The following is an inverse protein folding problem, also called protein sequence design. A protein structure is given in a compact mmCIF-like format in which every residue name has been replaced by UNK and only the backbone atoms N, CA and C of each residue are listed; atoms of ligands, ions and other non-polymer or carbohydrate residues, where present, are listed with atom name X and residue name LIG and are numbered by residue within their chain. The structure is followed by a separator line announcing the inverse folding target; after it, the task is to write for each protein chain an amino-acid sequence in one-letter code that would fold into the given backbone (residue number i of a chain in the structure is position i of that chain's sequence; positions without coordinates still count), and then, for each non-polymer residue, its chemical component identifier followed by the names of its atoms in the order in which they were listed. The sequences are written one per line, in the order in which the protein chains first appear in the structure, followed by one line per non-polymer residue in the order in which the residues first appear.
data_IF_986485848318
#
_entry.id   IF_986485848318
#
_cell.length_a   1.000
_cell.length_b   1.000
_cell.length_c   1.000
_cell.angle_alpha   90.00
_cell.angle_beta   90.00
_cell.angle_gamma   90.00
#
_symmetry.space_group_name_H-M   'P 1'
#
loop_
_entity.id
_entity.type
_entity.pdbx_description
1 polymer ?
2 non-polymer ?
3 non-polymer ?
4 water ?
#
# COMPACT_ATOMS: atom_id res chain seq x y z
N UNK A 1 4.21 -21.18 -21.44
CA UNK A 1 3.34 -20.05 -21.77
C UNK A 1 4.14 -18.77 -22.07
N UNK A 2 3.56 -17.86 -22.87
CA UNK A 2 4.19 -16.62 -23.32
C UNK A 2 3.13 -15.53 -23.53
N UNK A 3 3.56 -14.25 -23.65
CA UNK A 3 2.64 -13.13 -23.94
C UNK A 3 3.36 -11.99 -24.67
N UNK A 4 2.57 -11.19 -25.41
CA UNK A 4 3.05 -10.06 -26.19
C UNK A 4 2.49 -8.76 -25.64
N UNK A 5 3.36 -7.77 -25.46
CA UNK A 5 2.98 -6.45 -24.96
C UNK A 5 3.75 -5.47 -25.81
N UNK A 6 3.02 -4.59 -26.56
CA UNK A 6 3.57 -3.54 -27.43
C UNK A 6 4.67 -4.04 -28.37
N UNK A 7 4.44 -5.22 -28.95
CA UNK A 7 5.38 -5.86 -29.85
C UNK A 7 6.38 -6.79 -29.19
N UNK A 8 6.79 -6.49 -27.95
CA UNK A 8 7.78 -7.26 -27.20
C UNK A 8 7.21 -8.55 -26.61
N UNK A 9 7.96 -9.65 -26.75
CA UNK A 9 7.59 -10.98 -26.26
C UNK A 9 8.17 -11.23 -24.86
N UNK A 10 7.32 -11.74 -23.97
CA UNK A 10 7.68 -12.07 -22.60
C UNK A 10 7.27 -13.49 -22.31
N UNK A 11 8.18 -14.28 -21.75
CA UNK A 11 7.87 -15.64 -21.38
C UNK A 11 7.56 -15.69 -19.88
N UNK A 12 6.37 -16.20 -19.53
CA UNK A 12 5.90 -16.35 -18.15
C UNK A 12 6.74 -17.37 -17.38
N UNK A 13 7.36 -16.93 -16.26
CA UNK A 13 8.13 -17.82 -15.38
C UNK A 13 7.16 -18.45 -14.39
N UNK A 14 6.32 -17.62 -13.73
CA UNK A 14 5.32 -18.07 -12.75
C UNK A 14 4.28 -17.00 -12.47
N UNK A 15 3.17 -17.41 -11.83
CA UNK A 15 2.13 -16.50 -11.40
C UNK A 15 2.44 -16.14 -9.96
N UNK A 16 2.48 -14.83 -9.69
CA UNK A 16 2.75 -14.28 -8.36
C UNK A 16 1.47 -14.13 -7.53
N UNK A 17 0.46 -13.50 -8.13
CA UNK A 17 -0.77 -13.25 -7.42
C UNK A 17 -2.05 -13.49 -8.19
N UNK A 18 -3.12 -13.74 -7.45
CA UNK A 18 -4.42 -13.99 -8.05
C UNK A 18 -5.42 -12.92 -7.64
N UNK A 19 -6.16 -12.42 -8.63
CA UNK A 19 -7.16 -11.40 -8.43
C UNK A 19 -8.42 -11.88 -9.11
N UNK A 20 -9.58 -11.36 -8.71
CA UNK A 20 -10.81 -11.81 -9.32
C UNK A 20 -10.73 -11.51 -10.81
N UNK A 21 -10.25 -10.33 -11.15
CA UNK A 21 -10.10 -9.95 -12.56
C UNK A 21 -8.62 -9.94 -12.93
N UNK A 22 -7.81 -9.34 -12.07
CA UNK A 22 -6.37 -9.20 -12.27
C UNK A 22 -5.51 -10.42 -11.96
N UNK A 23 -4.36 -10.49 -12.62
CA UNK A 23 -3.37 -11.55 -12.42
C UNK A 23 -1.99 -10.90 -12.51
N UNK A 24 -1.01 -11.43 -11.79
CA UNK A 24 0.35 -10.84 -11.83
C UNK A 24 1.32 -12.00 -12.14
N UNK A 25 2.10 -11.84 -13.21
CA UNK A 25 3.05 -12.85 -13.65
C UNK A 25 4.47 -12.36 -13.59
N UNK A 26 5.38 -13.22 -13.09
CA UNK A 26 6.81 -12.97 -13.11
C UNK A 26 7.26 -13.43 -14.50
N UNK A 27 7.78 -12.50 -15.32
CA UNK A 27 8.12 -12.78 -16.71
C UNK A 27 9.58 -12.43 -17.02
N UNK A 28 10.04 -12.88 -18.19
CA UNK A 28 11.40 -12.63 -18.65
C UNK A 28 11.40 -12.09 -20.08
N UNK A 29 12.17 -11.04 -20.32
CA UNK A 29 12.29 -10.45 -21.64
C UNK A 29 13.25 -11.26 -22.51
N UNK A 30 13.29 -10.96 -23.80
CA UNK A 30 14.18 -11.67 -24.71
C UNK A 30 15.59 -11.45 -24.18
N UNK A 31 15.84 -10.25 -23.69
CA UNK A 31 17.12 -9.88 -23.11
C UNK A 31 17.34 -10.73 -21.86
N UNK A 32 16.24 -11.26 -21.33
CA UNK A 32 16.21 -12.09 -20.12
C UNK A 32 16.25 -11.24 -18.85
N UNK A 33 15.81 -9.99 -18.97
CA UNK A 33 15.58 -9.13 -17.82
C UNK A 33 14.21 -9.45 -17.22
N UNK A 34 14.14 -9.49 -15.90
CA UNK A 34 12.89 -9.79 -15.20
C UNK A 34 11.90 -8.62 -15.12
N UNK A 35 10.60 -8.94 -15.12
CA UNK A 35 9.54 -7.97 -15.03
C UNK A 35 8.34 -8.64 -14.39
N UNK A 36 7.36 -7.83 -13.99
CA UNK A 36 6.11 -8.31 -13.47
C UNK A 36 5.06 -7.79 -14.44
N UNK A 37 4.24 -8.68 -14.99
CA UNK A 37 3.17 -8.27 -15.90
C UNK A 37 1.85 -8.42 -15.19
N UNK A 38 1.12 -7.32 -15.04
CA UNK A 38 -0.21 -7.36 -14.46
C UNK A 38 -1.18 -7.45 -15.64
N UNK A 39 -2.06 -8.44 -15.59
CA UNK A 39 -3.09 -8.69 -16.58
C UNK A 39 -4.46 -8.44 -15.94
N UNK A 40 -5.30 -7.61 -16.58
CA UNK A 40 -6.66 -7.33 -16.12
C UNK A 40 -7.61 -7.74 -17.23
N UNK A 41 -8.53 -8.68 -16.95
CA UNK A 41 -9.55 -9.09 -17.91
C UNK A 41 -10.70 -8.07 -17.81
N UNK A 42 -11.03 -7.40 -18.94
CA UNK A 42 -12.05 -6.34 -18.95
C UNK A 42 -13.38 -6.77 -19.55
N UNK A 43 -13.47 -8.02 -20.04
CA UNK A 43 -14.62 -8.61 -20.72
C UNK A 43 -15.97 -8.56 -19.95
N UNK A 44 -15.95 -8.23 -18.65
CA UNK A 44 -17.17 -8.11 -17.83
C UNK A 44 -17.26 -6.76 -17.08
N UNK A 45 -16.33 -5.80 -17.38
CA UNK A 45 -16.29 -4.46 -16.76
C UNK A 45 -17.27 -3.41 -17.36
N UNK A 46 -17.81 -2.57 -16.48
CA UNK A 46 -18.73 -1.45 -16.80
C UNK A 46 -17.93 -0.18 -17.09
N UNK A 47 -18.59 0.85 -17.58
CA UNK A 47 -17.91 2.10 -17.91
C UNK A 47 -17.24 2.73 -16.69
N UNK A 48 -17.95 2.73 -15.57
CA UNK A 48 -17.39 3.31 -14.35
C UNK A 48 -16.16 2.53 -13.93
N UNK A 49 -16.23 1.20 -14.02
CA UNK A 49 -15.11 0.35 -13.66
C UNK A 49 -13.93 0.58 -14.59
N UNK A 50 -14.21 0.73 -15.88
CA UNK A 50 -13.16 0.96 -16.87
C UNK A 50 -12.44 2.27 -16.60
N UNK A 51 -13.21 3.29 -16.21
CA UNK A 51 -12.64 4.59 -15.93
C UNK A 51 -11.67 4.55 -14.76
N UNK A 52 -12.00 3.79 -13.73
CA UNK A 52 -11.13 3.71 -12.57
C UNK A 52 -9.78 3.13 -12.97
N UNK A 53 -9.79 2.09 -13.80
CA UNK A 53 -8.56 1.48 -14.27
C UNK A 53 -7.77 2.45 -15.12
N UNK A 54 -8.49 3.20 -15.97
CA UNK A 54 -7.87 4.18 -16.85
C UNK A 54 -7.24 5.28 -16.00
N UNK A 55 -7.93 5.69 -14.95
CA UNK A 55 -7.45 6.73 -14.06
C UNK A 55 -6.20 6.25 -13.33
N UNK A 56 -6.30 5.07 -12.73
CA UNK A 56 -5.19 4.46 -12.01
C UNK A 56 -3.91 4.34 -12.89
N UNK A 57 -4.05 3.94 -14.18
CA UNK A 57 -2.93 3.80 -15.12
C UNK A 57 -2.36 5.18 -15.43
N UNK A 58 -3.24 6.16 -15.65
CA UNK A 58 -2.85 7.54 -15.96
C UNK A 58 -2.00 8.15 -14.81
N UNK A 59 -2.42 7.92 -13.55
CA UNK A 59 -1.69 8.40 -12.36
C UNK A 59 -0.38 7.66 -12.15
N UNK A 60 -0.38 6.33 -12.37
CA UNK A 60 0.82 5.51 -12.32
C UNK A 60 1.88 6.03 -13.33
N UNK A 61 1.48 6.30 -14.58
CA UNK A 61 2.36 6.89 -15.61
C UNK A 61 2.89 8.27 -15.22
N UNK A 62 2.00 9.17 -14.80
CA UNK A 62 2.34 10.53 -14.39
C UNK A 62 3.28 10.56 -13.15
N UNK A 63 3.04 9.70 -12.17
CA UNK A 63 3.82 9.76 -10.92
C UNK A 63 5.18 9.12 -11.00
N UNK A 64 5.50 8.46 -12.13
CA UNK A 64 6.79 7.82 -12.41
C UNK A 64 7.96 8.77 -12.10
N UNK A 65 7.89 9.98 -12.70
CA UNK A 65 8.88 11.07 -12.64
C UNK A 65 8.94 11.76 -11.29
N UNK A 66 7.83 11.76 -10.58
CA UNK A 66 7.74 12.38 -9.27
C UNK A 66 8.45 11.69 -8.10
N UNK A 67 8.43 10.36 -8.09
CA UNK A 67 9.08 9.62 -7.01
C UNK A 67 9.56 8.25 -7.44
N UNK A 68 10.62 7.76 -6.79
CA UNK A 68 11.15 6.44 -7.08
C UNK A 68 10.58 5.42 -6.09
N UNK A 69 9.71 5.90 -5.21
CA UNK A 69 9.07 5.08 -4.19
C UNK A 69 7.79 4.47 -4.75
N UNK A 70 7.50 4.79 -6.00
CA UNK A 70 6.34 4.30 -6.69
C UNK A 70 6.86 3.29 -7.69
N UNK A 71 6.18 2.15 -7.81
CA UNK A 71 6.62 1.08 -8.69
C UNK A 71 6.79 1.52 -10.13
N UNK A 72 7.86 1.05 -10.77
CA UNK A 72 8.16 1.42 -12.15
C UNK A 72 7.17 0.76 -13.11
N UNK A 73 6.55 1.57 -13.96
CA UNK A 73 5.68 1.11 -15.03
C UNK A 73 6.48 1.39 -16.31
N UNK A 74 6.88 0.32 -17.01
CA UNK A 74 7.72 0.44 -18.21
C UNK A 74 6.93 0.64 -19.47
N UNK A 75 5.81 -0.08 -19.57
CA UNK A 75 4.95 -0.08 -20.75
C UNK A 75 3.62 -0.68 -20.37
N UNK A 76 2.64 -0.55 -21.27
CA UNK A 76 1.31 -1.10 -21.09
C UNK A 76 0.56 -1.21 -22.42
N UNK A 77 -0.38 -2.15 -22.49
CA UNK A 77 -1.22 -2.40 -23.65
C UNK A 77 -2.67 -2.44 -23.17
N UNK A 78 -3.51 -1.55 -23.72
CA UNK A 78 -4.92 -1.44 -23.36
C UNK A 78 -5.82 -1.62 -24.57
N UNK A 79 -6.72 -2.60 -24.50
CA UNK A 79 -7.73 -2.89 -25.54
C UNK A 79 -9.09 -2.92 -24.82
N UNK A 80 -10.14 -3.33 -25.52
CA UNK A 80 -11.49 -3.49 -24.97
C UNK A 80 -11.61 -4.77 -24.13
N UNK A 81 -10.74 -5.77 -24.38
CA UNK A 81 -10.74 -7.07 -23.68
C UNK A 81 -9.80 -7.15 -22.47
N UNK A 82 -8.63 -6.51 -22.55
CA UNK A 82 -7.65 -6.64 -21.49
C UNK A 82 -6.65 -5.52 -21.35
N UNK A 83 -5.98 -5.52 -20.21
CA UNK A 83 -4.92 -4.56 -19.92
C UNK A 83 -3.66 -5.30 -19.51
N UNK A 84 -2.53 -4.93 -20.10
CA UNK A 84 -1.27 -5.54 -19.74
C UNK A 84 -0.35 -4.42 -19.25
N UNK A 85 0.20 -4.58 -18.06
CA UNK A 85 1.10 -3.58 -17.53
C UNK A 85 2.45 -4.23 -17.25
N UNK A 86 3.51 -3.72 -17.91
CA UNK A 86 4.86 -4.21 -17.71
C UNK A 86 5.47 -3.32 -16.62
N UNK A 87 5.71 -3.92 -15.44
CA UNK A 87 6.24 -3.28 -14.25
C UNK A 87 7.51 -3.96 -13.78
N UNK A 88 8.23 -3.30 -12.88
CA UNK A 88 9.44 -3.88 -12.35
C UNK A 88 8.98 -4.98 -11.42
N UNK A 89 9.81 -5.98 -11.21
CA UNK A 89 9.45 -7.08 -10.34
C UNK A 89 10.12 -6.93 -8.99
N UNK A 90 9.35 -7.07 -7.92
CA UNK A 90 9.94 -6.95 -6.58
C UNK A 90 10.26 -8.32 -6.01
N UNK A 91 10.92 -8.33 -4.86
CA UNK A 91 11.32 -9.57 -4.19
C UNK A 91 10.09 -10.26 -3.59
N UNK A 92 9.32 -9.48 -2.83
CA UNK A 92 8.09 -9.89 -2.16
C UNK A 92 7.26 -8.66 -1.73
N UNK A 93 5.97 -8.83 -1.43
CA UNK A 93 5.15 -7.73 -0.96
C UNK A 93 5.36 -7.62 0.57
N UNK A 94 5.06 -6.44 1.17
CA UNK A 94 5.28 -6.22 2.60
C UNK A 94 4.42 -7.13 3.50
N UNK A 95 3.18 -7.47 3.08
CA UNK A 95 2.32 -8.34 3.91
C UNK A 95 2.90 -9.75 4.10
N UNK A 96 3.38 -10.36 3.00
CA UNK A 96 3.99 -11.70 2.98
C UNK A 96 5.30 -11.68 3.77
N UNK A 97 6.06 -10.57 3.64
CA UNK A 97 7.33 -10.41 4.35
C UNK A 97 7.11 -10.32 5.86
N UNK A 98 6.07 -9.56 6.30
CA UNK A 98 5.74 -9.39 7.73
C UNK A 98 5.23 -10.67 8.41
N UNK A 99 4.54 -11.54 7.64
CA UNK A 99 4.04 -12.84 8.12
C UNK A 99 5.22 -13.80 8.34
N UNK A 100 6.19 -13.82 7.38
CA UNK A 100 7.39 -14.65 7.43
C UNK A 100 8.37 -14.19 8.53
N UNK A 101 8.47 -12.88 8.77
CA UNK A 101 9.40 -12.32 9.75
C UNK A 101 8.78 -12.08 11.14
N UNK A 102 9.32 -12.78 12.15
CA UNK A 102 8.90 -12.66 13.56
C UNK A 102 9.35 -11.31 14.14
N UNK A 103 10.65 -11.04 14.10
CA UNK A 103 11.20 -9.80 14.62
C UNK A 103 11.85 -8.98 13.51
N UNK A 104 11.57 -7.68 13.51
CA UNK A 104 12.12 -6.78 12.51
C UNK A 104 13.09 -5.77 13.11
N UNK A 105 14.22 -5.58 12.43
CA UNK A 105 15.26 -4.65 12.88
C UNK A 105 14.75 -3.22 12.94
N UNK A 106 15.17 -2.47 13.96
CA UNK A 106 14.71 -1.07 14.11
C UNK A 106 15.05 -0.13 12.96
N UNK A 107 16.21 -0.37 12.29
CA UNK A 107 16.68 0.43 11.14
C UNK A 107 15.92 0.04 9.89
N UNK A 108 15.50 -1.23 9.80
CA UNK A 108 14.69 -1.75 8.69
C UNK A 108 13.30 -1.11 8.76
N UNK A 109 12.70 -1.09 9.98
CA UNK A 109 11.39 -0.49 10.27
C UNK A 109 11.40 1.00 9.95
N UNK A 110 12.48 1.72 10.34
CA UNK A 110 12.62 3.16 10.09
C UNK A 110 12.78 3.46 8.60
N UNK A 111 13.58 2.65 7.89
CA UNK A 111 13.82 2.81 6.47
C UNK A 111 12.54 2.57 5.67
N UNK A 112 11.77 1.54 6.05
CA UNK A 112 10.51 1.20 5.41
C UNK A 112 9.45 2.27 5.65
N UNK A 113 9.41 2.82 6.87
CA UNK A 113 8.50 3.89 7.27
C UNK A 113 8.73 5.13 6.40
N UNK A 114 10.00 5.52 6.23
CA UNK A 114 10.40 6.69 5.44
C UNK A 114 9.96 6.55 3.99
N UNK A 115 10.17 5.37 3.42
CA UNK A 115 9.75 5.07 2.06
C UNK A 115 8.25 5.16 1.91
N UNK A 116 7.52 4.64 2.89
CA UNK A 116 6.08 4.67 2.84
C UNK A 116 5.56 6.10 2.84
N UNK A 117 6.16 6.93 3.69
CA UNK A 117 5.77 8.33 3.78
C UNK A 117 6.03 9.08 2.49
N UNK A 118 7.17 8.82 1.87
CA UNK A 118 7.51 9.52 0.61
C UNK A 118 6.55 9.17 -0.53
N UNK A 119 6.16 7.88 -0.62
CA UNK A 119 5.26 7.38 -1.65
C UNK A 119 3.86 7.97 -1.46
N UNK A 120 3.32 7.90 -0.22
CA UNK A 120 1.97 8.40 0.12
C UNK A 120 1.93 9.92 0.00
N UNK A 121 2.99 10.61 0.39
CA UNK A 121 3.04 12.06 0.23
C UNK A 121 2.96 12.46 -1.25
N UNK A 122 3.71 11.79 -2.11
CA UNK A 122 3.68 12.04 -3.56
C UNK A 122 2.23 11.94 -4.11
N UNK A 123 1.49 10.89 -3.76
CA UNK A 123 0.13 10.79 -4.26
C UNK A 123 -0.77 11.89 -3.72
N UNK A 124 -0.59 12.26 -2.46
CA UNK A 124 -1.39 13.30 -1.84
C UNK A 124 -1.23 14.63 -2.55
N UNK A 125 -0.03 14.90 -3.01
CA UNK A 125 0.27 16.13 -3.70
C UNK A 125 -0.55 16.25 -4.97
N UNK A 126 -0.81 15.12 -5.62
CA UNK A 126 -1.57 15.11 -6.87
C UNK A 126 -3.07 14.92 -6.62
N UNK A 127 -3.51 15.16 -5.38
CA UNK A 127 -4.90 15.08 -4.96
C UNK A 127 -5.46 13.67 -4.83
N UNK A 128 -4.61 12.68 -4.68
CA UNK A 128 -5.07 11.31 -4.53
C UNK A 128 -5.00 10.81 -3.09
N UNK A 129 -6.09 10.24 -2.60
CA UNK A 129 -6.10 9.69 -1.25
C UNK A 129 -6.33 8.21 -1.50
N UNK A 130 -5.42 7.37 -1.03
CA UNK A 130 -5.58 5.94 -1.26
C UNK A 130 -6.82 5.36 -0.59
N UNK A 131 -6.89 5.54 0.72
CA UNK A 131 -8.04 5.13 1.53
C UNK A 131 -8.17 3.63 1.80
N UNK A 132 -7.27 2.83 1.24
CA UNK A 132 -7.30 1.39 1.43
C UNK A 132 -5.93 0.84 1.77
N UNK A 133 -5.09 1.67 2.36
CA UNK A 133 -3.74 1.24 2.69
C UNK A 133 -3.63 0.07 3.66
N UNK A 134 -2.74 -0.84 3.32
CA UNK A 134 -2.43 -2.03 4.10
C UNK A 134 -1.01 -2.50 3.63
N UNK A 135 -0.29 -3.38 4.37
CA UNK A 135 1.04 -3.83 3.91
C UNK A 135 1.12 -4.38 2.48
N UNK A 136 0.04 -5.02 1.98
CA UNK A 136 -0.06 -5.60 0.64
C UNK A 136 0.05 -4.57 -0.51
N UNK A 137 -0.05 -3.24 -0.21
CA UNK A 137 0.06 -2.16 -1.21
C UNK A 137 1.50 -1.75 -1.44
N UNK A 138 2.43 -2.33 -0.66
CA UNK A 138 3.85 -2.04 -0.69
C UNK A 138 4.67 -3.22 -1.14
N UNK A 139 5.58 -2.95 -2.06
CA UNK A 139 6.49 -3.94 -2.64
C UNK A 139 7.92 -3.67 -2.20
N UNK A 140 8.65 -4.75 -1.77
CA UNK A 140 10.06 -4.66 -1.41
C UNK A 140 10.85 -4.90 -2.69
N UNK A 141 11.56 -3.86 -3.17
CA UNK A 141 12.39 -3.89 -4.38
C UNK A 141 13.77 -3.46 -3.95
N UNK A 142 14.67 -4.44 -3.72
CA UNK A 142 16.06 -4.25 -3.29
C UNK A 142 16.20 -3.32 -2.06
N UNK A 143 15.64 -3.78 -0.93
CA UNK A 143 15.64 -3.07 0.35
C UNK A 143 14.93 -1.73 0.35
N UNK A 144 14.03 -1.52 -0.64
CA UNK A 144 13.28 -0.27 -0.75
C UNK A 144 11.82 -0.57 -0.94
N UNK A 145 10.96 0.08 -0.14
CA UNK A 145 9.51 -0.10 -0.29
C UNK A 145 8.99 0.82 -1.42
N UNK A 146 8.18 0.26 -2.31
CA UNK A 146 7.55 1.02 -3.38
C UNK A 146 6.05 0.78 -3.36
N UNK A 147 5.26 1.83 -3.51
CA UNK A 147 3.81 1.68 -3.49
C UNK A 147 3.28 1.14 -4.82
N UNK A 148 2.63 -0.01 -4.75
CA UNK A 148 2.04 -0.69 -5.90
C UNK A 148 0.80 -0.10 -6.58
N UNK A 149 -0.18 0.35 -5.79
CA UNK A 149 -1.44 0.87 -6.32
C UNK A 149 -1.93 2.12 -5.62
N UNK A 150 -2.89 2.83 -6.23
CA UNK A 150 -3.37 4.09 -5.68
C UNK A 150 -4.78 4.07 -5.09
N UNK A 151 -5.39 2.91 -4.98
CA UNK A 151 -6.74 2.78 -4.44
C UNK A 151 -7.84 3.30 -5.37
N UNK A 152 -7.46 3.76 -6.60
CA UNK A 152 -8.38 4.29 -7.63
C UNK A 152 -9.16 3.12 -8.29
N UNK A 153 -8.51 1.93 -8.39
CA UNK A 153 -9.01 0.66 -8.93
C UNK A 153 -8.83 -0.49 -7.87
N UNK A 154 -9.23 -1.74 -8.26
CA UNK A 154 -9.24 -2.99 -7.47
C UNK A 154 -7.86 -3.48 -6.95
N UNK A 155 -7.87 -4.51 -6.04
CA UNK A 155 -6.70 -5.14 -5.39
C UNK A 155 -6.69 -6.70 -5.50
N UNK A 156 -5.60 -7.37 -5.04
CA UNK A 156 -5.42 -8.84 -5.15
C UNK A 156 -4.80 -9.54 -3.90
N UNK A 157 -4.59 -10.88 -3.99
CA UNK A 157 -4.00 -11.77 -2.98
C UNK A 157 -2.94 -12.72 -3.61
N UNK A 158 -1.84 -13.10 -2.90
CA UNK A 158 -0.82 -13.98 -3.52
C UNK A 158 -1.19 -15.46 -3.70
N UNK A 159 -0.42 -16.18 -4.55
CA UNK A 159 -0.62 -17.59 -4.87
C UNK A 159 0.55 -18.45 -4.33
N UNK A 170 -10.08 -10.06 3.10
CA UNK A 170 -10.15 -8.62 3.27
C UNK A 170 -10.36 -8.19 4.70
N UNK A 171 -9.52 -7.25 5.21
CA UNK A 171 -9.59 -6.80 6.61
C UNK A 171 -10.04 -5.34 6.79
N UNK A 172 -10.59 -5.08 7.98
CA UNK A 172 -11.08 -3.81 8.46
C UNK A 172 -10.09 -3.22 9.54
N UNK A 173 -8.94 -3.90 9.78
CA UNK A 173 -7.91 -3.54 10.78
C UNK A 173 -7.20 -2.18 10.57
N UNK A 174 -7.12 -1.70 9.31
CA UNK A 174 -6.41 -0.47 8.95
C UNK A 174 -7.38 0.68 8.68
N UNK A 175 -8.70 0.46 8.87
CA UNK A 175 -9.74 1.45 8.60
C UNK A 175 -9.77 2.61 9.59
N UNK A 176 -9.69 3.89 9.10
CA UNK A 176 -9.73 5.04 10.02
C UNK A 176 -11.11 5.26 10.64
N UNK A 177 -11.20 5.90 11.84
CA UNK A 177 -12.51 6.11 12.46
C UNK A 177 -13.48 6.98 11.64
N UNK A 178 -12.97 8.04 10.96
CA UNK A 178 -13.81 8.94 10.16
C UNK A 178 -14.54 8.24 8.98
N UNK A 179 -13.96 7.12 8.46
CA UNK A 179 -14.56 6.34 7.38
C UNK A 179 -15.82 5.62 7.88
N UNK A 180 -15.81 5.18 9.15
CA UNK A 180 -16.92 4.48 9.82
C UNK A 180 -17.97 5.49 10.30
N UNK A 181 -17.53 6.57 10.99
CA UNK A 181 -18.38 7.65 11.52
C UNK A 181 -19.26 8.30 10.44
N UNK A 182 -18.78 8.28 9.17
CA UNK A 182 -19.48 8.82 8.01
C UNK A 182 -20.30 7.73 7.29
N UNK A 183 -21.16 7.00 8.05
CA UNK A 183 -22.03 5.95 7.54
C UNK A 183 -23.30 5.80 8.39
N UNK A 195 -15.46 13.56 4.33
CA UNK A 195 -15.01 12.88 5.56
C UNK A 195 -13.59 12.32 5.43
N UNK A 196 -13.31 11.60 4.32
CA UNK A 196 -12.01 11.02 3.99
C UNK A 196 -11.11 12.13 3.38
N UNK A 197 -9.93 12.32 3.98
CA UNK A 197 -8.94 13.33 3.60
C UNK A 197 -7.56 12.66 3.63
N UNK A 198 -6.44 13.34 3.25
CA UNK A 198 -5.10 12.75 3.43
C UNK A 198 -4.83 12.15 4.83
N UNK A 199 -5.48 12.72 5.90
CA UNK A 199 -5.33 12.24 7.28
C UNK A 199 -5.77 10.78 7.45
N UNK A 200 -6.71 10.30 6.61
CA UNK A 200 -7.19 8.91 6.62
C UNK A 200 -6.03 7.98 6.29
N UNK A 201 -5.17 8.37 5.33
CA UNK A 201 -3.99 7.59 4.94
C UNK A 201 -2.96 7.51 6.06
N UNK A 202 -2.86 8.58 6.87
CA UNK A 202 -1.98 8.69 8.05
C UNK A 202 -2.37 7.62 9.10
N UNK A 203 -3.68 7.45 9.37
CA UNK A 203 -4.19 6.43 10.31
C UNK A 203 -3.75 5.02 9.87
N UNK A 204 -3.97 4.68 8.58
CA UNK A 204 -3.63 3.38 7.99
C UNK A 204 -2.13 3.10 8.02
N UNK A 205 -1.30 4.12 7.71
CA UNK A 205 0.16 4.02 7.80
C UNK A 205 0.54 3.78 9.26
N UNK A 206 -0.14 4.46 10.18
CA UNK A 206 0.04 4.32 11.62
C UNK A 206 -0.22 2.91 12.08
N UNK A 207 -1.24 2.22 11.52
CA UNK A 207 -1.55 0.82 11.84
C UNK A 207 -0.45 -0.11 11.32
N UNK A 208 0.14 0.20 10.12
CA UNK A 208 1.23 -0.60 9.53
C UNK A 208 2.48 -0.46 10.41
N UNK A 209 2.76 0.75 10.90
CA UNK A 209 3.91 0.99 11.77
C UNK A 209 3.68 0.34 13.14
N UNK A 210 2.42 0.39 13.66
CA UNK A 210 2.05 -0.22 14.93
C UNK A 210 2.27 -1.73 14.88
N UNK A 211 1.98 -2.35 13.73
CA UNK A 211 2.20 -3.77 13.48
C UNK A 211 3.70 -4.10 13.45
N UNK A 212 4.51 -3.30 12.72
CA UNK A 212 5.96 -3.45 12.62
C UNK A 212 6.64 -3.20 13.98
N UNK A 213 5.92 -2.61 14.95
CA UNK A 213 6.43 -2.28 16.28
C UNK A 213 5.99 -3.30 17.34
N UNK A 214 4.69 -3.50 17.49
CA UNK A 214 4.16 -4.41 18.50
C UNK A 214 3.83 -5.81 17.99
N UNK A 215 4.01 -6.03 16.70
CA UNK A 215 3.73 -7.32 16.11
C UNK A 215 2.26 -7.55 15.85
N UNK A 216 1.44 -6.55 16.12
CA UNK A 216 0.01 -6.64 15.90
C UNK A 216 -0.62 -5.28 15.64
N UNK A 217 -1.75 -5.28 14.93
CA UNK A 217 -2.47 -4.05 14.66
C UNK A 217 -3.16 -3.62 15.94
N UNK A 218 -3.59 -2.37 16.02
CA UNK A 218 -4.21 -1.86 17.26
C UNK A 218 -5.45 -2.59 17.72
N UNK A 219 -6.34 -2.95 16.79
CA UNK A 219 -7.58 -3.63 17.10
C UNK A 219 -7.60 -5.08 16.61
N UNK A 220 -6.42 -5.62 16.35
CA UNK A 220 -6.27 -6.98 15.83
C UNK A 220 -6.84 -8.04 16.76
N UNK A 221 -6.71 -7.83 18.06
CA UNK A 221 -7.19 -8.82 19.02
C UNK A 221 -8.70 -9.08 18.95
N UNK A 222 -9.51 -8.04 18.74
CA UNK A 222 -10.95 -8.24 18.68
C UNK A 222 -11.36 -9.21 17.57
N UNK A 223 -12.30 -10.09 17.90
CA UNK A 223 -12.82 -11.13 16.98
C UNK A 223 -14.11 -10.67 16.28
N UNK A 224 -15.15 -10.26 17.05
CA UNK A 224 -16.43 -9.77 16.53
C UNK A 224 -16.17 -8.48 15.74
N UNK A 225 -16.46 -8.52 14.43
CA UNK A 225 -16.24 -7.42 13.50
C UNK A 225 -17.07 -6.19 13.83
N UNK A 226 -18.32 -6.38 14.31
CA UNK A 226 -19.22 -5.28 14.72
C UNK A 226 -18.56 -4.58 15.93
N UNK A 227 -18.07 -5.37 16.90
CA UNK A 227 -17.36 -4.90 18.09
C UNK A 227 -16.06 -4.15 17.73
N UNK A 228 -15.27 -4.68 16.76
CA UNK A 228 -14.01 -4.07 16.28
C UNK A 228 -14.25 -2.69 15.70
N UNK A 229 -15.35 -2.53 14.93
CA UNK A 229 -15.72 -1.25 14.33
C UNK A 229 -16.14 -0.26 15.40
N UNK A 230 -16.82 -0.74 16.44
CA UNK A 230 -17.22 0.13 17.53
C UNK A 230 -16.02 0.67 18.28
N UNK A 231 -15.02 -0.19 18.47
CA UNK A 231 -13.80 0.17 19.18
C UNK A 231 -12.99 1.25 18.46
N UNK A 232 -12.91 1.14 17.14
CA UNK A 232 -12.16 2.10 16.34
C UNK A 232 -12.71 3.51 16.46
N UNK A 233 -14.03 3.63 16.46
CA UNK A 233 -14.68 4.92 16.55
C UNK A 233 -15.00 5.32 17.99
N UNK A 234 -14.64 4.46 18.95
CA UNK A 234 -14.94 4.76 20.34
C UNK A 234 -13.85 5.57 21.03
N UNK A 235 -14.18 6.77 21.45
CA UNK A 235 -13.20 7.62 22.13
C UNK A 235 -12.75 6.97 23.43
N UNK A 236 -13.69 6.35 24.15
CA UNK A 236 -13.40 5.70 25.42
C UNK A 236 -12.42 4.56 25.28
N UNK A 237 -12.55 3.76 24.22
CA UNK A 237 -11.63 2.66 24.04
C UNK A 237 -10.27 3.32 23.87
N UNK A 238 -9.26 2.80 24.56
CA UNK A 238 -7.93 3.39 24.45
C UNK A 238 -6.90 2.42 23.93
N UNK A 239 -6.17 2.86 22.90
CA UNK A 239 -5.13 2.04 22.31
C UNK A 239 -3.99 1.95 23.31
N UNK A 240 -3.32 0.80 23.35
CA UNK A 240 -2.23 0.61 24.27
C UNK A 240 -0.90 0.83 23.59
N UNK A 241 -0.06 1.68 24.18
CA UNK A 241 1.25 1.98 23.61
C UNK A 241 2.33 1.55 24.62
N UNK A 242 2.63 0.22 24.71
CA UNK A 242 3.65 -0.25 25.66
C UNK A 242 5.00 0.42 25.45
N UNK A 243 5.67 0.78 26.57
CA UNK A 243 6.98 1.43 26.60
C UNK A 243 8.01 0.62 25.83
N UNK A 244 8.75 1.29 24.94
CA UNK A 244 9.77 0.70 24.06
C UNK A 244 11.06 1.55 24.11
N UNK A 245 12.27 1.06 23.70
CA UNK A 245 13.48 1.93 23.78
C UNK A 245 13.44 3.13 22.84
N UNK A 246 12.72 3.00 21.71
CA UNK A 246 12.57 4.09 20.76
C UNK A 246 11.40 4.97 21.17
N UNK A 247 11.71 6.07 21.91
CA UNK A 247 10.73 7.02 22.42
C UNK A 247 10.08 7.84 21.31
N UNK A 248 10.85 8.16 20.25
CA UNK A 248 10.41 8.87 19.04
C UNK A 248 9.36 8.04 18.28
N UNK A 249 9.58 6.72 18.20
CA UNK A 249 8.72 5.77 17.53
C UNK A 249 7.34 5.70 18.20
N UNK A 250 7.31 5.65 19.54
CA UNK A 250 6.11 5.62 20.36
C UNK A 250 5.28 6.90 20.16
N UNK A 251 5.94 8.07 20.07
CA UNK A 251 5.30 9.36 19.84
C UNK A 251 4.64 9.40 18.45
N UNK A 252 5.32 8.91 17.39
CA UNK A 252 4.80 8.84 16.02
C UNK A 252 3.47 8.04 16.04
N UNK A 253 3.49 6.85 16.68
CA UNK A 253 2.34 5.96 16.78
C UNK A 253 1.14 6.63 17.43
N UNK A 254 1.38 7.33 18.53
CA UNK A 254 0.35 8.06 19.27
C UNK A 254 -0.17 9.23 18.43
N UNK A 255 0.70 9.87 17.62
CA UNK A 255 0.34 10.98 16.73
C UNK A 255 -0.51 10.55 15.50
N UNK A 256 -0.15 9.42 14.86
CA UNK A 256 -0.85 8.84 13.70
C UNK A 256 -2.20 8.26 14.10
N UNK A 257 -2.29 7.69 15.33
CA UNK A 257 -3.50 7.03 15.79
C UNK A 257 -4.43 7.90 16.67
N UNK A 258 -4.47 9.21 16.39
CA UNK A 258 -5.40 10.14 17.05
C UNK A 258 -6.73 9.99 16.28
N UNK A 259 -7.85 9.79 17.01
CA UNK A 259 -9.18 9.57 16.41
C UNK A 259 -9.73 10.78 15.67
N UNK A 260 -9.41 12.01 16.12
CA UNK A 260 -9.86 13.23 15.42
C UNK A 260 -8.88 13.54 14.28
N UNK A 261 -9.30 13.46 12.98
CA UNK A 261 -8.33 13.75 11.89
C UNK A 261 -7.73 15.15 11.93
N UNK A 262 -8.45 16.14 12.49
CA UNK A 262 -7.94 17.51 12.64
C UNK A 262 -6.73 17.52 13.57
N UNK A 263 -6.76 16.71 14.66
CA UNK A 263 -5.67 16.60 15.64
C UNK A 263 -4.60 15.57 15.25
N UNK A 264 -4.89 14.71 14.26
CA UNK A 264 -3.97 13.71 13.74
C UNK A 264 -2.83 14.40 12.98
N UNK A 265 -1.60 13.91 13.16
CA UNK A 265 -0.41 14.42 12.47
C UNK A 265 -0.54 14.25 10.93
N UNK A 266 0.08 15.17 10.18
CA UNK A 266 0.09 15.14 8.74
C UNK A 266 1.41 14.50 8.24
N UNK A 267 1.46 14.17 6.96
CA UNK A 267 2.65 13.61 6.35
C UNK A 267 3.83 14.59 6.29
N UNK A 268 3.61 15.85 5.87
CA UNK A 268 4.76 16.78 5.90
C UNK A 268 5.39 16.97 7.27
N UNK A 269 4.57 16.86 8.33
CA UNK A 269 5.01 16.88 9.71
C UNK A 269 5.74 15.59 10.07
N UNK A 270 5.20 14.45 9.65
CA UNK A 270 5.82 13.15 9.90
C UNK A 270 7.21 13.07 9.26
N UNK A 271 7.39 13.77 8.14
CA UNK A 271 8.68 13.82 7.43
C UNK A 271 9.70 14.68 8.17
N UNK A 272 9.22 15.59 9.06
CA UNK A 272 10.08 16.44 9.88
C UNK A 272 10.25 15.88 11.30
N UNK A 273 9.67 14.73 11.60
CA UNK A 273 9.74 14.15 12.94
C UNK A 273 11.12 13.60 13.30
N UNK A 274 11.54 13.69 14.57
CA UNK A 274 12.86 13.13 14.94
C UNK A 274 13.01 11.65 14.60
N UNK A 275 11.92 10.85 14.67
CA UNK A 275 11.95 9.43 14.32
C UNK A 275 12.49 9.17 12.90
N UNK A 276 12.11 9.99 11.93
CA UNK A 276 12.51 9.91 10.53
C UNK A 276 13.87 10.61 10.26
N UNK A 277 14.15 11.67 11.02
CA UNK A 277 15.30 12.53 10.77
C UNK A 277 16.52 12.27 11.59
N UNK A 278 16.35 11.83 12.84
CA UNK A 278 17.47 11.61 13.74
C UNK A 278 17.75 10.10 13.88
N UNK A 279 19.03 9.74 13.70
CA UNK A 279 19.54 8.37 13.79
C UNK A 279 20.45 8.21 15.00
#
# INVERSE_FOLDING_TARGET
QSMSVKGRIYSILKQIGSGGSSKVFQVLNEKKQIYAIKYVNLEEADNQTLDSYRNEIAYLNKLQQHSDKIIRLYDYEITDQYIYMVMECGNIDLNSWLKKKKSIDPWERKSYWKNMLEAVHTIHQHGIVHSDLKPANFLIVDGMLKLIDFGIANQMQPDTTSVVKDSQVGTVNYMPPEAIKDMSSSRENGKSKSKISPKSDVWSLGCILYYMTYGKTPFQQIINQISKLHAIIDPNHEIEFPDIPEKDLQDVLKCCLKRDPKQRISIPELLAHPYVQIQ
#
